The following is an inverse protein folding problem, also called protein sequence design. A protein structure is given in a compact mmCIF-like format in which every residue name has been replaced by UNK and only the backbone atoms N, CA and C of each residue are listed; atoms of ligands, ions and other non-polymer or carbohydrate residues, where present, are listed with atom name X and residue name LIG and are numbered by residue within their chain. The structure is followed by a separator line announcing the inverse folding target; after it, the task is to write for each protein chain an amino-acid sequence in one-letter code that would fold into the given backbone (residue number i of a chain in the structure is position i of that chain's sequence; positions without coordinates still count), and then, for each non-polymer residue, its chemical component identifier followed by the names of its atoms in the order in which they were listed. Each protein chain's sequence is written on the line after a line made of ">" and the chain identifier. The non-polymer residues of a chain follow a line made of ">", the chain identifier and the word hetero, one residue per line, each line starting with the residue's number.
data_IF_158049713550
#
_entry.id   IF_158049713550
#
_cell.length_a   1.000
_cell.length_b   1.000
_cell.length_c   1.000
_cell.angle_alpha   90.00
_cell.angle_beta   90.00
_cell.angle_gamma   90.00
#
_symmetry.space_group_name_H-M   'P 1'
#
loop_
_entity.id
_entity.type
_entity.pdbx_description
1 polymer ?
#
# COMPACT_ATOMS: atom_id res chain seq x y z
N UNK A 1 9.28 -19.23 -6.63
CA UNK A 1 9.49 -18.09 -7.59
C UNK A 1 9.52 -16.55 -6.93
N UNK A 2 9.88 -16.41 -8.29
CA UNK A 2 10.60 -14.49 -7.91
C UNK A 2 9.11 -13.80 -7.37
N UNK A 3 9.01 -13.03 -6.15
CA UNK A 3 7.23 -12.02 -6.23
C UNK A 3 7.20 -10.92 -7.36
N UNK A 4 6.16 -10.93 -7.85
CA UNK A 4 5.94 -9.76 -9.03
C UNK A 4 6.04 -8.73 -8.31
N UNK A 5 6.90 -7.46 -8.60
CA UNK A 5 7.11 -6.16 -7.95
C UNK A 5 5.51 -5.82 -7.66
N UNK A 6 4.94 -4.62 -6.86
CA UNK A 6 4.11 -3.85 -6.93
C UNK A 6 4.64 -2.57 -6.20
N UNK A 7 4.57 -1.24 -7.62
CA UNK A 7 4.30 -0.33 -7.02
C UNK A 7 2.94 0.55 -7.31
N UNK A 8 2.38 1.16 -6.25
CA UNK A 8 1.46 1.67 -5.99
C UNK A 8 1.55 3.18 -5.51
N UNK A 9 0.86 4.10 -6.05
CA UNK A 9 0.64 5.54 -6.50
C UNK A 9 -0.15 5.93 -5.01
N UNK A 10 0.17 6.36 -3.90
CA UNK A 10 -0.73 6.84 -2.72
C UNK A 10 -0.70 8.66 -3.34
N UNK A 11 -1.69 9.15 -3.81
CA UNK A 11 -1.75 10.75 -4.00
C UNK A 11 -2.33 11.21 -2.95
N UNK A 12 -3.02 10.64 -1.74
CA UNK A 12 -3.45 11.51 -0.53
C UNK A 12 -4.15 12.35 -0.81
N UNK A 13 -4.79 13.10 -0.49
CA UNK A 13 -5.31 14.06 -0.31
C UNK A 13 -4.80 15.56 -1.73
N UNK A 14 -4.81 14.48 -2.83
CA UNK A 14 -4.72 15.60 -4.08
C UNK A 14 -5.00 15.25 -5.21
N UNK A 15 -4.87 15.93 -6.63
CA UNK A 15 -5.50 16.19 -7.83
C UNK A 15 -7.28 16.32 -7.66
N UNK A 16 -7.53 17.30 -8.42
CA UNK A 16 -9.37 16.32 -8.65
C UNK A 16 -9.66 15.77 -9.66
N UNK A 17 -10.91 15.32 -9.98
CA UNK A 17 -11.23 14.26 -11.29
C UNK A 17 -10.32 14.92 -12.23
N UNK A 18 -10.37 15.74 -12.93
CA UNK A 18 -10.06 16.50 -14.25
C UNK A 18 -8.25 15.96 -14.10
N UNK A 19 -7.35 16.72 -12.84
CA UNK A 19 -6.57 16.10 -12.78
C UNK A 19 -5.92 14.94 -12.44
N UNK A 20 -6.75 14.29 -11.85
CA UNK A 20 -5.85 12.64 -11.80
C UNK A 20 -6.46 12.15 -13.17
N UNK A 21 -7.60 12.01 -14.03
CA UNK A 21 -7.45 11.69 -15.17
C UNK A 21 -6.53 12.23 -16.05
N UNK A 22 -6.16 13.00 -16.37
CA UNK A 22 -4.89 13.80 -17.22
C UNK A 22 -3.77 13.18 -16.44
N UNK A 23 -3.19 13.04 -15.86
CA UNK A 23 -1.88 12.05 -15.32
C UNK A 23 -2.09 10.81 -15.28
N UNK A 24 -3.20 10.22 -15.19
CA UNK A 24 -2.92 8.91 -15.77
C UNK A 24 -3.03 8.73 -17.50
N UNK A 25 -3.35 9.46 -17.95
CA UNK A 25 -3.35 9.32 -19.29
C UNK A 25 -2.43 9.87 -19.75
N UNK A 26 -1.44 10.61 -18.97
CA UNK A 26 0.20 10.62 -19.28
C UNK A 26 0.77 9.15 -18.81
N UNK A 27 0.79 8.77 -17.61
CA UNK A 27 1.60 7.53 -17.02
C UNK A 27 1.13 6.49 -18.12
N UNK A 28 0.17 5.98 -18.74
CA UNK A 28 -0.68 4.94 -19.00
C UNK A 28 0.39 4.77 -20.02
N UNK A 29 0.97 5.28 -21.40
CA UNK A 29 2.08 5.00 -22.28
C UNK A 29 3.09 4.83 -21.87
N UNK A 30 3.59 5.34 -20.39
CA UNK A 30 4.87 5.09 -19.92
C UNK A 30 5.06 3.59 -18.98
N UNK A 31 4.08 3.33 -19.26
CA UNK A 31 3.98 1.65 -17.95
C UNK A 31 3.55 0.43 -18.26
N UNK A 32 3.26 1.13 -19.66
CA UNK A 32 2.68 -0.25 -20.34
C UNK A 32 3.39 -1.55 -20.92
N UNK A 33 4.19 -1.32 -20.48
CA UNK A 33 5.62 -2.98 -20.80
C UNK A 33 6.24 -3.22 -19.06
N UNK A 34 5.44 -2.57 -18.16
CA UNK A 34 5.93 -2.57 -17.19
C UNK A 34 5.92 -4.00 -16.45
N UNK A 35 6.99 -4.41 -15.83
CA UNK A 35 7.01 -5.91 -15.18
C UNK A 35 6.11 -5.61 -13.62
N UNK A 36 6.39 -4.74 -13.02
CA UNK A 36 5.55 -4.65 -11.81
C UNK A 36 3.98 -4.54 -12.01
N UNK A 37 3.38 -4.90 -10.66
CA UNK A 37 1.69 -4.18 -10.81
C UNK A 37 2.03 -2.70 -10.71
N UNK A 38 1.39 -1.83 -11.48
CA UNK A 38 1.51 -0.96 -11.36
C UNK A 38 -0.51 -0.42 -10.35
N UNK A 39 -0.40 0.46 -9.53
CA UNK A 39 -1.47 0.85 -8.82
C UNK A 39 -1.37 2.42 -8.64
N UNK A 40 -2.73 2.72 -8.86
CA UNK A 40 -2.77 4.43 -8.28
C UNK A 40 -4.01 4.27 -6.97
N UNK A 41 -3.83 4.94 -6.59
CA UNK A 41 -4.63 5.25 -5.10
C UNK A 41 -5.35 6.96 -5.41
N UNK A 42 -6.07 7.48 -5.62
CA UNK A 42 -6.55 8.25 -6.25
C UNK A 42 -7.53 8.87 -5.06
N UNK A 43 -8.07 9.76 -4.62
CA UNK A 43 -9.05 10.48 -3.41
C UNK A 43 -10.36 9.74 -4.34
N UNK A 44 -11.18 9.64 -3.25
CA UNK A 44 -12.51 8.95 -3.14
C UNK A 44 -13.39 9.78 -4.69
N UNK A 45 -13.02 11.06 -4.47
CA UNK A 45 -14.05 11.40 -5.53
C UNK A 45 -13.71 11.65 -6.81
N UNK A 46 -12.21 11.66 -6.61
CA UNK A 46 -11.44 10.91 -8.44
C UNK A 46 -11.90 9.23 -8.81
N UNK A 47 -12.38 8.18 -7.70
CA UNK A 47 -12.03 6.93 -8.10
C UNK A 47 -12.76 6.74 -9.49
N UNK A 48 -14.27 6.93 -9.69
CA UNK A 48 -14.97 6.76 -11.07
C UNK A 48 -14.24 7.44 -12.23
N UNK A 49 -13.82 8.66 -12.08
CA UNK A 49 -12.68 9.09 -13.60
C UNK A 49 -11.68 8.33 -13.61
N UNK A 50 -10.87 8.40 -12.83
CA UNK A 50 -9.62 7.46 -13.04
C UNK A 50 -9.97 6.22 -13.55
N UNK A 51 -10.73 5.30 -12.69
CA UNK A 51 -11.09 4.23 -13.36
C UNK A 51 -11.39 3.39 -14.59
N UNK A 52 -12.33 4.73 -15.14
CA UNK A 52 -12.87 5.01 -16.30
C UNK A 52 -11.53 5.35 -17.74
N UNK A 53 -10.57 5.88 -16.88
CA UNK A 53 -9.54 6.71 -17.86
C UNK A 53 -8.38 5.52 -18.03
N UNK A 54 -8.59 4.44 -17.06
CA UNK A 54 -7.27 3.32 -16.91
C UNK A 54 -7.76 2.13 -17.77
N UNK A 55 -9.10 2.05 -18.07
CA UNK A 55 -9.81 0.82 -18.61
C UNK A 55 -8.80 0.42 -19.99
N UNK A 56 -8.70 -0.88 -20.10
CA UNK A 56 -7.66 -1.14 -21.56
C UNK A 56 -6.11 -0.92 -21.47
N UNK A 57 -5.58 -0.43 -19.91
CA UNK A 57 -4.02 -0.26 -19.63
C UNK A 57 -3.97 -1.25 -18.86
N UNK A 58 -2.82 -1.23 -18.18
CA UNK A 58 -2.11 -2.19 -17.14
C UNK A 58 -2.41 -1.94 -15.85
N UNK A 59 -2.70 -0.28 -15.70
CA UNK A 59 -3.03 0.48 -14.71
C UNK A 59 -3.82 -0.38 -13.72
N UNK A 60 -3.74 -0.46 -12.11
CA UNK A 60 -4.90 -0.69 -11.39
C UNK A 60 -5.26 0.43 -10.94
N UNK A 61 -6.43 0.27 -10.24
CA UNK A 61 -7.04 1.34 -9.16
C UNK A 61 -7.20 0.90 -7.65
N UNK A 62 -6.45 1.66 -6.84
CA UNK A 62 -6.71 1.16 -5.11
C UNK A 62 -7.12 2.39 -4.72
N UNK A 63 -8.12 2.22 -4.06
CA UNK A 63 -9.01 3.35 -2.69
C UNK A 63 -7.73 3.83 -1.81
N UNK A 64 -7.93 4.78 -0.97
CA UNK A 64 -7.35 4.71 0.32
C UNK A 64 -8.01 4.80 1.72
N UNK A 65 -8.85 4.24 1.63
CA UNK A 65 -9.58 3.36 2.73
C UNK A 65 -10.87 2.96 1.96
N UNK A 66 -11.39 2.03 3.61
CA UNK A 66 -12.72 1.66 2.69
C UNK A 66 -13.62 0.88 4.32
N UNK A 67 -14.36 0.65 4.53
CA UNK A 67 -15.75 0.97 5.58
C UNK A 67 -15.81 -0.67 5.80
N UNK A 68 -15.90 -1.10 7.03
CA UNK A 68 -16.02 -2.60 6.56
C UNK A 68 -17.75 -3.19 6.42
N UNK A 69 -18.87 -1.98 6.96
CA UNK A 69 -20.17 -2.64 7.07
C UNK A 69 -20.26 -2.21 5.49
N UNK A 70 -21.65 -2.96 4.57
CA UNK A 70 -21.84 -3.02 2.80
C UNK A 70 -22.70 -1.95 3.55
N UNK A 71 -23.27 -1.22 4.13
CA UNK A 71 -24.25 -0.47 4.37
C UNK A 71 -24.77 0.35 5.50
N UNK A 72 -25.56 0.99 5.54
CA UNK A 72 -26.36 1.44 7.30
C UNK A 72 -25.84 3.18 7.44
N UNK A 73 -25.60 3.51 8.70
CA UNK A 73 -25.51 5.18 9.64
C UNK A 73 -23.90 4.79 9.29
N UNK A 74 -23.60 5.26 8.43
CA UNK A 74 -22.19 5.50 8.20
C UNK A 74 -21.21 6.98 7.43
N UNK A 75 -22.24 7.59 8.28
CA UNK A 75 -22.15 9.08 7.13
C UNK A 75 -21.00 9.46 6.94
N UNK A 76 -20.48 9.49 5.70
CA UNK A 76 -18.93 9.58 4.92
C UNK A 76 -18.15 9.13 4.79
N UNK A 77 -18.62 7.45 4.89
CA UNK A 77 -17.67 6.26 4.61
C UNK A 77 -18.21 5.41 2.95
N UNK A 78 -17.16 5.13 2.87
CA UNK A 78 -17.47 4.09 1.38
C UNK A 78 -17.26 2.59 1.89
N UNK A 79 -18.34 2.16 1.31
CA UNK A 79 -18.37 0.55 0.92
C UNK A 79 -17.64 -0.72 0.16
N UNK A 80 -17.45 -1.23 0.30
CA UNK A 80 -16.82 -2.35 -0.69
C UNK A 80 -17.46 -2.87 -1.43
N UNK A 81 -19.07 -2.39 -1.87
CA UNK A 81 -19.73 -2.56 -3.41
C UNK A 81 -19.34 -1.10 -3.68
N UNK A 82 -19.65 -0.15 -3.22
CA UNK A 82 -19.50 1.30 -3.83
C UNK A 82 -18.05 0.68 -4.44
N UNK A 83 -16.80 0.55 -4.19
CA UNK A 83 -15.92 0.53 -4.78
C UNK A 83 -15.62 -0.82 -5.44
N UNK A 84 -16.70 -1.77 -5.71
CA UNK A 84 -16.50 -2.90 -6.41
C UNK A 84 -17.15 -2.58 -8.16
N UNK A 85 -18.08 -2.09 -7.59
CA UNK A 85 -18.71 -1.18 -8.63
C UNK A 85 -18.13 -0.44 -9.58
N UNK A 86 -17.32 0.31 -9.20
CA UNK A 86 -15.83 1.43 -9.60
C UNK A 86 -15.13 0.83 -10.72
N UNK A 87 -14.77 -1.11 -10.16
CA UNK A 87 -13.75 -1.64 -11.11
C UNK A 87 -12.41 -1.34 -9.97
N UNK A 88 -12.48 -1.07 -8.71
CA UNK A 88 -11.34 -0.99 -8.08
C UNK A 88 -10.64 -1.87 -6.72
N UNK A 89 -9.89 -2.29 -7.15
CA UNK A 89 -9.20 -3.68 -7.31
C UNK A 89 -7.87 -3.78 -6.15
N UNK A 90 -7.49 -2.70 -5.78
CA UNK A 90 -6.87 -2.59 -4.53
C UNK A 90 -7.42 -1.31 -2.85
N UNK A 91 -6.99 -1.25 -1.88
CA UNK A 91 -7.42 -0.83 -0.73
C UNK A 91 -6.66 -0.79 -0.06
N UNK A 92 -5.58 0.75 0.28
CA UNK A 92 -4.17 0.80 1.66
C UNK A 92 -5.80 1.09 2.46
N UNK A 93 -5.16 0.72 3.93
CA UNK A 93 -5.64 0.36 5.45
C UNK A 93 -4.79 0.49 6.45
N UNK A 94 -5.23 1.32 7.28
CA UNK A 94 -4.73 1.71 8.23
C UNK A 94 -3.20 2.57 8.00
N UNK A 95 -3.19 3.28 6.71
CA UNK A 95 -2.39 4.64 6.39
C UNK A 95 -1.89 5.16 7.77
N UNK A 96 -0.07 5.86 8.20
CA UNK A 96 0.07 6.19 9.40
C UNK A 96 -0.78 7.17 9.56
N UNK A 97 -1.23 8.23 8.44
CA UNK A 97 -1.81 9.41 8.49
C UNK A 97 -3.31 9.10 8.80
N UNK A 98 -4.07 8.00 8.85
CA UNK A 98 -5.20 7.62 9.07
C UNK A 98 -5.11 7.13 10.93
N UNK A 99 -4.05 6.43 10.71
CA UNK A 99 -3.65 6.26 12.68
C UNK A 99 -3.54 7.42 13.24
N UNK A 100 -2.86 8.31 12.75
CA UNK A 100 -2.42 9.64 13.58
C UNK A 100 -3.49 11.11 13.60
N UNK A 101 -4.40 11.23 12.33
CA UNK A 101 -5.02 11.88 12.12
C UNK A 101 -6.29 11.52 12.26
N UNK A 102 -6.48 10.35 12.39
CA UNK A 102 -8.54 10.19 12.03
C UNK A 102 -8.46 8.53 13.45
N UNK A 103 -7.68 8.42 14.42
CA UNK A 103 -7.69 7.63 15.21
C UNK A 103 -7.91 5.77 14.63
N UNK A 104 -7.78 5.61 13.53
CA UNK A 104 -7.64 4.47 13.02
C UNK A 104 -6.68 3.10 13.57
N UNK A 105 -7.66 2.16 14.53
CA UNK A 105 -6.85 1.29 15.45
C UNK A 105 -6.59 -0.40 14.58
N UNK A 106 -5.24 -0.85 14.97
CA UNK A 106 -5.41 -2.46 14.33
C UNK A 106 -6.43 -3.35 14.24
N UNK A 107 -7.36 -2.74 15.05
CA UNK A 107 -8.66 -3.66 15.10
C UNK A 107 -8.89 -3.35 13.86
N UNK A 108 -9.46 -2.05 13.88
CA UNK A 108 -10.48 -1.13 12.48
C UNK A 108 -9.32 -1.54 10.99
N UNK A 109 -8.61 -1.14 11.05
CA UNK A 109 -7.33 -1.84 10.05
C UNK A 109 -7.88 -3.71 9.65
N UNK A 110 -8.06 -4.67 10.50
CA UNK A 110 -8.66 -5.82 10.58
C UNK A 110 -9.90 -6.19 9.68
N UNK A 111 -10.60 -5.17 10.88
CA UNK A 111 -12.26 -5.41 10.04
C UNK A 111 -12.53 -5.09 8.11
N UNK A 112 -11.83 -3.76 8.23
CA UNK A 112 -11.45 -3.69 6.63
C UNK A 112 -11.10 -4.54 5.58
N UNK A 113 -9.60 -4.83 6.51
CA UNK A 113 -9.03 -6.10 5.41
C UNK A 113 -9.53 -6.81 5.47
N UNK A 114 -10.45 -7.67 6.38
CA UNK A 114 -11.30 -8.43 6.36
C UNK A 114 -12.60 -8.27 4.51
N UNK A 115 -13.00 -7.50 5.25
CA UNK A 115 -14.15 -6.66 3.98
C UNK A 115 -13.57 -6.40 2.81
N UNK A 116 -12.43 -5.41 2.84
CA UNK A 116 -11.90 -5.64 1.50
C UNK A 116 -11.56 -6.78 0.57
N UNK A 117 -11.00 -8.15 1.43
CA UNK A 117 -10.60 -9.25 0.99
C UNK A 117 -11.07 -9.61 0.03
N UNK A 118 -12.84 -9.94 1.28
CA UNK A 118 -13.92 -11.23 0.96
C UNK A 118 -14.62 -10.12 -0.60
N UNK A 119 -14.58 -9.35 -0.97
CA UNK A 119 -14.83 -8.10 -2.12
C UNK A 119 -14.39 -8.48 -2.80
N UNK A 120 -13.10 -9.05 -2.78
CA UNK A 120 -12.00 -9.27 -4.45
C UNK A 120 -11.64 -8.05 -4.32
N UNK A 121 -11.06 -7.40 -3.19
CA UNK A 121 -10.15 -5.83 -3.26
C UNK A 121 -9.07 -6.44 -2.55
N UNK A 122 -7.91 -6.90 -3.14
CA UNK A 122 -6.85 -6.64 -2.76
C UNK A 122 -6.30 -5.42 -1.30
N UNK A 123 -6.24 -6.33 -0.09
CA UNK A 123 -5.66 -5.08 1.01
C UNK A 123 -3.96 -4.76 1.00
N UNK A 124 -3.59 -3.30 0.73
CA UNK A 124 -2.40 -3.08 1.13
C UNK A 124 -2.39 -2.43 2.34
N UNK A 125 -2.03 -3.24 3.57
CA UNK A 125 -2.00 -2.93 4.73
C UNK A 125 -0.71 -2.38 5.20
N UNK A 126 -1.02 -0.98 6.07
CA UNK A 126 0.15 -0.44 6.12
C UNK A 126 0.73 -0.82 7.56
N UNK A 127 2.04 -0.36 8.08
CA UNK A 127 2.25 -0.68 9.32
C UNK A 127 3.39 -0.16 9.41
N UNK A 128 3.55 0.27 10.75
CA UNK A 128 4.82 0.81 10.81
C UNK A 128 5.69 2.00 12.50
N UNK A 129 6.58 2.68 12.59
CA UNK A 129 6.65 2.88 13.73
C UNK A 129 6.92 4.66 13.79
N UNK A 130 6.90 4.98 14.79
CA UNK A 130 7.13 6.75 15.29
C UNK A 130 8.82 6.56 15.84
N UNK A 131 9.46 7.58 15.28
CA UNK A 131 10.96 8.00 15.83
C UNK A 131 11.06 7.89 17.44
N UNK A 132 9.83 8.02 18.31
CA UNK A 132 9.86 7.57 19.78
C UNK A 132 10.19 5.86 19.90
N UNK A 133 9.34 5.54 19.30
CA UNK A 133 9.11 3.91 19.26
C UNK A 133 10.96 3.03 18.53
N UNK A 134 11.15 3.76 17.73
CA UNK A 134 12.51 3.58 17.06
C UNK A 134 13.68 3.93 17.89
N UNK A 135 13.84 4.80 18.46
CA UNK A 135 14.67 5.41 19.43
C UNK A 135 14.83 4.36 21.46
N UNK A 136 13.59 3.86 21.00
CA UNK A 136 13.17 3.00 22.51
C UNK A 136 13.69 1.59 22.25
N UNK A 137 14.31 1.42 20.75
CA UNK A 137 14.77 -0.08 20.34
C UNK A 137 13.66 -0.86 20.36
N UNK A 138 12.22 -0.41 19.92
CA UNK A 138 11.06 -1.74 20.76
C UNK A 138 10.37 -1.90 19.28
N UNK A 139 10.86 -0.96 18.09
CA UNK A 139 9.85 -0.80 16.47
C UNK A 139 9.94 -2.12 16.16
N UNK A 140 10.53 -3.29 16.31
CA UNK A 140 10.34 -4.75 15.74
C UNK A 140 9.26 -5.37 16.44
N UNK A 141 9.63 -5.27 17.50
CA UNK A 141 7.99 -5.80 18.50
C UNK A 141 6.67 -5.01 18.22
N UNK A 142 6.77 -3.27 17.91
CA UNK A 142 5.81 -3.12 18.05
C UNK A 142 4.90 -3.10 16.12
N UNK A 143 6.12 -3.03 15.46
CA UNK A 143 5.51 -3.39 13.44
C UNK A 143 4.91 -4.89 13.76
N UNK A 144 5.92 -6.09 14.64
CA UNK A 144 5.32 -7.49 14.27
C UNK A 144 3.86 -7.33 15.26
N UNK A 145 3.47 -6.64 16.12
CA UNK A 145 2.30 -6.55 16.52
C UNK A 145 1.00 -6.20 15.56
N UNK A 146 1.57 -5.10 15.12
CA UNK A 146 0.41 -4.62 14.02
C UNK A 146 0.15 -5.19 13.12
N UNK A 147 1.10 -6.17 12.89
CA UNK A 147 1.16 -7.18 11.52
C UNK A 147 0.35 -8.27 12.18
N UNK A 148 0.27 -8.62 12.97
CA UNK A 148 -0.25 -9.91 13.78
C UNK A 148 -1.80 -9.36 14.22
N UNK A 149 -2.14 -8.13 14.77
CA UNK A 149 -3.45 -7.82 15.07
C UNK A 149 -4.18 -7.46 13.64
N UNK A 150 -3.49 -6.88 12.51
CA UNK A 150 -4.00 -6.81 11.17
C UNK A 150 -4.31 -8.09 10.26
N UNK A 151 -3.65 -8.86 10.72
CA UNK A 151 -3.74 -10.44 9.80
C UNK A 151 -4.90 -11.23 10.55
N UNK A 152 -4.86 -11.01 11.82
CA UNK A 152 -5.66 -11.76 12.87
C UNK A 152 -6.82 -12.62 12.06
N UNK A 153 -7.22 -13.84 12.23
CA UNK A 153 -8.24 -14.66 11.31
C UNK A 153 -8.02 -14.99 9.79
N UNK A 154 -7.22 -14.41 8.98
CA UNK A 154 -6.66 -14.51 7.88
C UNK A 154 -5.88 -16.25 7.61
N UNK A 155 -6.69 -17.29 6.80
CA UNK A 155 -6.24 -18.12 6.30
C UNK A 155 -4.87 -18.02 5.69
N UNK A 156 -3.36 -18.63 5.82
CA UNK A 156 -2.63 -19.11 5.20
C UNK A 156 -2.32 -18.18 4.18
N UNK A 157 -3.19 -19.56 3.01
CA UNK A 157 -3.08 -19.13 1.77
C UNK A 157 -3.91 -17.61 1.31
N UNK A 158 -4.73 -16.59 1.97
CA UNK A 158 -4.99 -15.73 1.92
C UNK A 158 -3.81 -14.53 1.82
N UNK A 159 -3.29 -14.89 3.10
CA UNK A 159 -1.98 -13.85 3.84
C UNK A 159 -1.03 -13.67 2.58
N UNK A 160 -1.32 -14.80 1.63
CA UNK A 160 -0.17 -14.85 0.57
C UNK A 160 -0.37 -14.22 -0.22
N UNK A 161 -1.51 -13.62 -0.46
CA UNK A 161 -2.05 -13.00 -1.55
C UNK A 161 -2.60 -11.30 -1.71
N UNK A 162 -2.23 -10.91 -0.05
CA UNK A 162 -1.87 -9.37 0.85
C UNK A 162 -0.85 -9.03 0.45
N UNK A 163 -0.69 -7.53 0.76
CA UNK A 163 -0.42 -6.45 0.29
C UNK A 163 0.32 -5.69 1.48
N UNK A 164 1.71 -5.76 2.53
CA UNK A 164 2.26 -5.17 3.34
C UNK A 164 2.94 -4.54 2.95
N UNK A 165 2.50 -3.04 3.45
CA UNK A 165 3.33 -1.89 3.01
C UNK A 165 4.26 -1.06 4.27
N UNK A 166 5.38 -0.86 4.65
CA UNK A 166 6.03 -0.49 5.74
C UNK A 166 6.62 0.55 5.84
N UNK A 167 6.10 1.11 6.42
CA UNK A 167 5.85 3.24 6.86
C UNK A 167 7.18 3.66 7.72
N UNK A 168 8.20 3.46 7.46
CA UNK A 168 8.80 4.83 8.70
C UNK A 168 8.79 5.83 8.78
N UNK A 169 7.57 6.01 9.96
CA UNK A 169 6.88 7.46 9.92
C UNK A 169 8.07 8.45 10.24
N UNK A 170 8.65 8.01 11.08
CA UNK A 170 10.05 8.85 11.22
C UNK A 170 10.65 9.87 9.83
N UNK A 171 10.14 8.99 9.09
CA UNK A 171 11.04 9.06 7.66
C UNK A 171 10.06 9.75 6.88
N UNK A 172 9.02 9.97 7.13
CA UNK A 172 7.90 10.49 6.16
C UNK A 172 7.23 12.13 6.45
N UNK A 173 8.06 12.58 5.41
CA UNK A 173 7.67 14.29 5.25
C UNK A 173 8.77 14.73 6.41
N UNK A 174 9.54 14.46 7.02
CA UNK A 174 10.51 14.84 8.17
C UNK A 174 11.77 15.28 7.20
N UNK A 175 12.34 14.91 5.88
CA UNK A 175 13.24 15.49 5.30
C UNK A 175 14.73 14.40 5.93
N UNK A 176 14.23 12.83 6.64
CA UNK A 176 15.11 11.96 7.12
C UNK A 176 14.59 10.83 6.11
N UNK A 177 15.23 10.42 5.66
CA UNK A 177 15.32 9.01 4.84
C UNK A 177 16.13 7.87 5.40
N UNK A 178 15.07 6.88 5.59
CA UNK A 178 15.79 5.60 5.81
C UNK A 178 16.66 5.15 5.39
N UNK A 179 18.09 4.44 5.47
CA UNK A 179 18.77 3.45 4.65
C UNK A 179 17.83 2.61 4.02
N UNK A 180 18.40 1.97 2.72
CA UNK A 180 18.03 0.74 2.30
C UNK A 180 18.39 -0.51 3.55
N UNK A 181 19.12 -0.56 4.50
CA UNK A 181 19.62 -1.73 5.18
C UNK A 181 18.56 -1.62 6.24
N UNK A 182 18.16 -0.30 6.45
CA UNK A 182 17.13 -0.06 7.79
C UNK A 182 15.66 -0.75 6.79
N UNK A 183 15.51 -0.33 5.82
CA UNK A 183 14.05 -0.68 5.06
C UNK A 183 14.04 -2.22 5.02
N UNK A 184 15.08 -3.04 4.39
CA UNK A 184 15.51 -4.16 4.72
C UNK A 184 14.90 -5.11 5.59
N UNK A 185 15.72 -4.39 7.13
CA UNK A 185 15.68 -4.94 8.19
C UNK A 185 14.32 -5.34 8.94
N UNK A 186 13.41 -3.80 8.61
CA UNK A 186 12.23 -4.25 8.96
C UNK A 186 10.75 -4.97 7.96
N UNK A 187 11.22 -4.80 6.56
CA UNK A 187 10.51 -5.84 5.65
C UNK A 187 11.03 -7.03 6.07
N UNK A 188 12.15 -7.68 6.11
CA UNK A 188 12.83 -8.64 6.88
C UNK A 188 12.05 -9.24 7.97
N UNK A 189 11.90 -8.50 9.09
CA UNK A 189 11.12 -8.79 10.14
C UNK A 189 9.88 -8.88 10.22
N UNK A 190 9.14 -8.69 9.30
CA UNK A 190 7.76 -8.33 8.81
C UNK A 190 7.70 -9.63 8.40
N UNK A 191 8.62 -10.17 6.84
CA UNK A 191 8.12 -11.54 6.60
C UNK A 191 8.57 -12.90 7.55
N UNK A 192 9.64 -12.46 8.53
CA UNK A 192 9.84 -13.35 9.06
C UNK A 192 8.66 -14.04 10.40
N UNK A 193 7.86 -12.57 11.11
CA UNK A 193 6.93 -12.31 11.57
C UNK A 193 5.49 -13.61 10.64
N UNK A 194 5.44 -13.56 9.29
CA UNK A 194 4.31 -13.95 8.94
C UNK A 194 4.66 -15.22 9.02
N UNK A 195 6.04 -15.89 8.41
CA UNK A 195 6.38 -16.93 8.58
C UNK A 195 6.58 -17.92 9.30
N UNK A 196 6.70 -16.95 10.94
CA UNK A 196 6.12 -18.14 12.17
C UNK A 196 4.72 -18.03 12.35
N UNK A 197 3.66 -17.13 11.73
CA UNK A 197 2.56 -17.06 12.27
C UNK A 197 1.57 -17.89 11.39
N UNK A 198 2.06 -18.02 9.76
CA UNK A 198 1.36 -19.12 9.04
C UNK A 198 1.77 -19.06 8.08
N UNK A 199 3.09 -19.51 8.03
CA UNK A 199 4.12 -20.42 7.20
C UNK A 199 4.63 -20.18 6.15
N UNK A 200 6.01 -20.92 6.08
CA UNK A 200 7.02 -20.49 4.48
C UNK A 200 5.80 -20.09 3.25
N UNK A 201 5.10 -20.90 3.29
CA UNK A 201 4.56 -20.46 2.00
C UNK A 201 3.67 -18.80 1.85
N UNK A 202 2.77 -18.82 3.13
CA UNK A 202 2.32 -17.35 3.15
C UNK A 202 3.23 -15.85 3.03
N UNK A 203 4.38 -16.37 3.98
CA UNK A 203 5.72 -15.39 3.82
C UNK A 203 6.37 -15.91 2.36
N UNK A 204 6.58 -16.11 1.74
CA UNK A 204 6.78 -16.00 0.33
C UNK A 204 5.51 -15.90 -0.31
N UNK A 205 4.93 -15.83 -0.40
CA UNK A 205 3.59 -15.62 -1.06
C UNK A 205 3.42 -13.64 -1.09
N UNK A 206 3.33 -12.96 0.51
CA UNK A 206 2.63 -12.06 0.54
C UNK A 206 3.84 -10.98 -0.20
N UNK A 207 3.27 -9.86 -0.55
CA UNK A 207 4.28 -8.88 -1.10
C UNK A 207 4.45 -7.72 -0.11
N UNK A 208 5.89 -7.63 0.68
CA UNK A 208 5.88 -6.27 1.03
C UNK A 208 6.44 -5.02 0.34
N UNK A 209 5.55 -4.20 0.27
CA UNK A 209 6.20 -2.62 -0.12
C UNK A 209 7.33 -1.94 0.84
N UNK A 210 7.99 -0.90 0.27
CA UNK A 210 8.27 0.00 1.01
C UNK A 210 7.65 1.73 1.08
N UNK A 211 7.26 2.17 2.24
CA UNK A 211 6.11 3.02 2.43
C UNK A 211 6.95 4.37 2.54
N UNK A 212 8.55 4.78 2.82
CA UNK A 212 9.10 5.74 3.10
C UNK A 212 9.70 6.35 1.66
N UNK A 213 10.35 7.44 2.08
CA UNK A 213 10.94 8.22 0.71
C UNK A 213 10.93 7.45 -0.19
N UNK A 214 10.47 7.30 -1.42
CA UNK A 214 10.80 6.76 -2.23
C UNK A 214 10.90 7.89 -3.75
N UNK A 215 12.10 8.19 -4.69
CA UNK A 215 12.31 8.42 -5.93
C UNK A 215 13.02 7.94 -7.02
N UNK A 216 12.87 8.30 -8.00
CA UNK A 216 13.50 7.70 -9.30
C UNK A 216 15.01 7.17 -9.13
N UNK A 217 15.68 7.96 -8.50
CA UNK A 217 16.97 7.84 -8.63
C UNK A 217 17.14 6.79 -7.07
N UNK A 218 16.29 6.47 -6.41
CA UNK A 218 16.86 5.10 -5.10
C UNK A 218 15.79 4.34 -5.38
N UNK A 219 14.91 4.06 -5.81
CA UNK A 219 14.08 2.90 -6.37
C UNK A 219 14.75 1.60 -6.72
N UNK A 220 15.80 1.64 -7.38
CA UNK A 220 16.80 0.41 -7.91
C UNK A 220 17.39 0.02 -6.39
N UNK A 221 18.22 0.73 -5.57
CA UNK A 221 18.80 0.17 -4.47
C UNK A 221 17.54 -0.03 -3.45
N UNK A 222 16.85 0.19 -4.01
CA UNK A 222 15.50 -0.23 -2.71
C UNK A 222 15.44 -1.81 -3.46
N UNK A 223 14.95 -2.43 -4.56
CA UNK A 223 14.69 -3.51 -5.18
C UNK A 223 15.53 -4.31 -5.93
N UNK A 224 16.65 -3.89 -4.54
CA UNK A 224 17.52 -4.91 -4.77
C UNK A 224 17.80 -5.95 -3.48
N UNK A 225 16.88 -5.56 -2.62
CA UNK A 225 16.79 -5.95 -1.03
C UNK A 225 15.80 -6.70 -1.06
N UNK A 226 16.31 -8.44 -1.04
CA UNK A 226 15.23 -9.49 -0.48
C UNK A 226 14.38 -9.48 -0.60
N UNK A 227 13.88 -8.55 0.40
CA UNK A 227 12.57 -8.98 1.76
C UNK A 227 11.60 -7.36 1.36
N UNK A 228 12.31 -6.43 0.04
CA UNK A 228 11.14 -5.60 -0.56
C UNK A 228 11.01 -5.60 -1.83
N UNK A 229 9.37 -6.00 -2.28
CA UNK A 229 8.94 -6.23 -3.12
C UNK A 229 8.15 -4.85 -3.96
N UNK A 230 8.27 -4.47 -3.70
CA UNK A 230 7.67 -2.84 -4.11
C UNK A 230 8.09 -1.53 -3.40
N UNK A 231 6.97 -0.19 -3.95
CA UNK A 231 6.93 0.55 -3.20
C UNK A 231 5.80 1.37 -3.07
N UNK A 232 4.95 1.88 -1.69
CA UNK A 232 4.26 2.68 -1.91
C UNK A 232 4.36 3.88 -1.78
N UNK A 233 4.48 4.51 -2.89
CA UNK A 233 4.88 5.96 -3.69
C UNK A 233 3.78 6.93 -3.17
N UNK A 234 3.84 8.61 -2.36
CA UNK A 234 3.26 9.04 -1.99
C UNK A 234 3.76 10.37 -3.29
N UNK A 235 4.32 11.09 -2.68
CA UNK A 235 4.58 12.82 -4.09
C UNK A 235 5.41 12.59 -5.06
N UNK A 236 5.88 11.56 -5.58
CA UNK A 236 6.69 11.03 -6.43
C UNK A 236 5.29 10.46 -7.42
N UNK A 237 4.49 10.19 -6.63
CA UNK A 237 3.62 9.20 -7.60
C UNK A 237 2.01 10.83 -8.33
N UNK A 238 2.46 11.71 -7.97
CA UNK A 238 2.00 13.07 -8.51
C UNK A 238 2.06 13.72 -9.80
N UNK A 239 3.41 12.91 -10.43
CA UNK A 239 3.93 13.41 -11.30
C UNK A 239 4.10 12.22 -12.37
N UNK A 240 3.57 11.60 -13.34
CA UNK A 240 3.64 10.85 -14.26
C UNK A 240 4.90 10.24 -14.78
N UNK A 241 6.02 10.90 -14.91
CA UNK A 241 7.33 10.69 -15.54
C UNK A 241 8.29 9.93 -14.13
N UNK A 242 8.04 10.78 -13.03
CA UNK A 242 8.84 10.20 -11.56
C UNK A 242 8.04 9.28 -11.05
N UNK A 243 7.32 8.89 -11.25
CA UNK A 243 6.20 7.68 -11.36
C UNK A 243 6.29 6.77 -12.20
N UNK A 244 6.51 6.94 -13.29
CA UNK A 244 6.65 5.97 -14.48
C UNK A 244 8.32 5.28 -14.11
N UNK A 245 9.38 6.20 -13.89
CA UNK A 245 10.53 5.79 -13.63
C UNK A 245 10.89 5.01 -12.66
N UNK A 246 9.94 5.23 -11.24
CA UNK A 246 10.08 4.39 -10.09
C UNK A 246 9.36 2.86 -10.72
N UNK A 247 7.99 2.81 -11.48
CA UNK A 247 7.81 1.88 -11.85
C UNK A 247 8.83 0.97 -12.74
N UNK A 248 9.39 1.35 -13.78
CA UNK A 248 10.53 0.88 -14.17
C UNK A 248 12.13 0.77 -13.88
N UNK A 249 12.14 0.80 -12.65
CA UNK A 249 13.36 0.58 -11.88
C UNK A 249 14.11 -0.52 -12.78
#
# INVERSE_FOLDING_TARGET
>A
MARTPIIAGNWKMNNTVAAGVALVKELAPLVKDAKATVVVCPTATALAGVTEAVKGTNIAVGAQNVHWEKSGAYTGEISTDMLTELGVSYCVLGHSERRDYFGETNEGVNKRAHAAYAAGITPIICCGESLEIREAGTYLAYVAYQIEAALAGFAAADVAKLVIAYEPIWAIGTGKTATFDQAEEVCAHIRKTIETKYGAAAAEGVRIQYGGSVKPDTIAGLMEKPNVDGALVGGAALKAKDFAAIVNF
#
